data_IF_217620345508
#
_entry.id   IF_217620345508
#
_cell.length_a   1.000
_cell.length_b   1.000
_cell.length_c   1.000
_cell.angle_alpha   90.00
_cell.angle_beta   90.00
_cell.angle_gamma   90.00
#
_symmetry.space_group_name_H-M   'P 1'
#
loop_
_entity.id
_entity.type
_entity.pdbx_description
1 polymer ?
#
# COMPACT_ATOMS: atom_id res chain seq x y z
N UNK A 1 -17.06 22.31 -15.64
CA UNK A 1 -16.24 21.16 -15.75
C UNK A 1 -16.50 20.29 -16.73
N UNK A 2 -16.03 19.45 -17.60
CA UNK A 2 -16.85 18.23 -18.37
C UNK A 2 -15.80 17.42 -17.64
N UNK A 3 -16.67 16.42 -17.45
CA UNK A 3 -15.85 15.03 -17.29
C UNK A 3 -15.21 14.29 -17.94
N UNK A 4 -13.87 14.15 -17.95
CA UNK A 4 -12.72 13.63 -18.83
C UNK A 4 -13.08 12.48 -19.83
N UNK A 5 -14.05 11.78 -20.59
CA UNK A 5 -14.16 10.67 -21.38
C UNK A 5 -13.44 10.38 -21.99
N UNK A 6 -12.37 9.99 -21.74
CA UNK A 6 -11.08 8.85 -22.21
C UNK A 6 -11.05 7.55 -22.50
N UNK A 7 -10.98 6.71 -24.10
CA UNK A 7 -11.84 5.70 -24.57
C UNK A 7 -10.41 5.01 -23.98
N UNK A 8 -10.03 4.75 -22.47
CA UNK A 8 -9.17 4.12 -22.29
C UNK A 8 -9.53 2.64 -22.17
N UNK A 9 -8.96 1.83 -23.21
CA UNK A 9 -9.52 0.17 -22.76
C UNK A 9 -9.53 0.01 -21.22
N UNK A 10 -10.51 -0.37 -20.65
CA UNK A 10 -10.57 0.36 -19.05
C UNK A 10 -10.70 -1.24 -18.51
N UNK A 11 -9.80 -2.20 -18.29
CA UNK A 11 -9.65 -4.06 -18.28
C UNK A 11 -10.41 -2.96 -16.49
N UNK A 12 -11.57 -3.94 -16.19
CA UNK A 12 -12.28 -3.32 -14.96
C UNK A 12 -11.41 -4.37 -13.70
N UNK A 13 -11.16 -3.48 -12.65
CA UNK A 13 -10.58 -4.20 -11.50
C UNK A 13 -10.95 -5.92 -10.92
N UNK A 14 -12.17 -6.16 -11.39
CA UNK A 14 -12.52 -7.28 -11.14
C UNK A 14 -11.88 -8.39 -11.70
N UNK A 15 -11.87 -8.35 -12.93
CA UNK A 15 -11.28 -9.17 -14.36
C UNK A 15 -9.07 -9.51 -14.02
N UNK A 16 -8.91 -8.29 -13.43
CA UNK A 16 -7.19 -8.07 -12.98
C UNK A 16 -6.81 -9.27 -12.12
N UNK A 17 -5.56 -9.95 -12.36
CA UNK A 17 -5.29 -10.65 -11.23
C UNK A 17 -4.79 -9.84 -10.24
N UNK A 18 -4.51 -10.67 -8.54
CA UNK A 18 -4.05 -10.00 -7.68
C UNK A 18 -2.74 -9.54 -7.77
N UNK A 19 -2.98 -7.75 -7.12
CA UNK A 19 -2.03 -7.31 -7.61
C UNK A 19 -1.34 -6.76 -5.93
N UNK A 20 -0.22 -6.72 -5.81
CA UNK A 20 0.82 -5.95 -4.71
C UNK A 20 1.26 -4.60 -4.58
N UNK A 21 1.43 -3.64 -3.63
CA UNK A 21 2.04 -2.74 -3.94
C UNK A 21 2.88 -3.14 -2.42
N UNK A 22 3.81 -1.93 -2.43
CA UNK A 22 4.74 -1.51 -1.02
C UNK A 22 3.91 -0.06 -0.35
N UNK A 23 3.39 -0.56 0.99
CA UNK A 23 2.95 0.39 1.58
C UNK A 23 3.52 1.16 2.81
N UNK A 24 4.80 1.14 2.42
CA UNK A 24 5.47 1.65 3.26
C UNK A 24 6.22 1.58 4.55
N UNK A 25 4.76 0.69 5.16
CA UNK A 25 5.30 0.50 6.53
C UNK A 25 6.25 -0.49 7.23
N UNK A 26 6.85 -1.24 6.66
CA UNK A 26 8.33 -2.05 7.29
C UNK A 26 9.09 -2.18 6.38
N UNK A 27 10.37 -2.27 6.01
CA UNK A 27 11.62 -2.92 5.14
C UNK A 27 12.62 -3.72 6.32
N UNK A 28 12.40 -4.74 6.08
CA UNK A 28 14.05 -5.73 6.85
C UNK A 28 14.34 -6.24 5.89
N UNK A 29 15.39 -6.10 5.77
CA UNK A 29 17.07 -6.76 5.07
C UNK A 29 17.83 -6.93 6.02
N UNK A 30 18.73 -7.48 6.19
CA UNK A 30 20.30 -8.22 6.52
C UNK A 30 21.15 -7.04 6.23
N UNK A 31 21.43 -6.94 7.31
CA UNK A 31 22.91 -4.84 7.49
C UNK A 31 23.94 -5.35 6.29
N UNK A 32 24.50 -6.65 5.91
CA UNK A 32 25.29 -6.73 4.88
C UNK A 32 24.74 -7.01 3.75
N UNK A 33 23.68 -7.01 3.57
CA UNK A 33 22.86 -7.37 2.29
C UNK A 33 22.87 -5.93 1.78
N UNK A 34 21.65 -4.95 2.52
CA UNK A 34 21.40 -3.70 2.30
C UNK A 34 22.91 -2.73 2.24
N UNK A 35 23.97 -3.30 3.14
CA UNK A 35 25.01 -2.29 2.37
C UNK A 35 25.52 -2.64 1.57
N UNK A 36 25.71 -4.20 1.00
CA UNK A 36 25.74 -4.26 -0.43
C UNK A 36 24.97 -3.84 -1.72
N UNK A 37 23.60 -3.95 -1.13
CA UNK A 37 23.17 -3.95 -2.62
C UNK A 37 22.34 -2.29 -2.71
N UNK A 38 22.17 -1.39 -1.33
CA UNK A 38 21.96 -0.20 -1.10
C UNK A 38 20.85 0.18 -1.54
N UNK A 39 19.85 -1.04 -1.61
CA UNK A 39 18.58 -1.02 -1.76
C UNK A 39 17.70 -2.42 -0.50
N UNK A 40 16.25 -2.01 -0.26
CA UNK A 40 15.72 -3.17 0.19
C UNK A 40 15.03 -4.28 -0.65
N UNK A 41 15.21 -4.26 -1.98
CA UNK A 41 15.01 -4.66 -2.91
C UNK A 41 15.90 -5.58 -4.01
N UNK A 42 15.51 -6.73 -4.08
CA UNK A 42 16.24 -7.56 -4.50
C UNK A 42 15.35 -9.11 -4.65
N UNK A 43 16.36 -9.99 -5.70
CA UNK A 43 15.83 -11.29 -5.71
C UNK A 43 15.61 -12.38 -4.81
N UNK A 44 15.52 -11.76 -3.52
CA UNK A 44 15.40 -12.42 -2.27
C UNK A 44 14.81 -11.62 -1.50
N UNK A 45 13.55 -10.79 -2.47
CA UNK A 45 12.40 -10.32 -0.86
C UNK A 45 11.18 -10.73 -1.09
N UNK A 46 10.97 -10.86 0.48
CA UNK A 46 9.32 -11.75 0.78
C UNK A 46 8.90 -10.15 0.22
N UNK A 47 7.25 -10.37 -0.23
CA UNK A 47 6.07 -9.54 0.32
C UNK A 47 5.45 -9.80 1.69
N UNK A 48 5.00 -9.07 2.70
CA UNK A 48 4.02 -9.34 3.44
C UNK A 48 2.78 -9.02 3.49
N UNK A 49 1.50 -9.47 2.79
CA UNK A 49 0.30 -8.95 3.03
C UNK A 49 0.10 -8.13 4.02
N UNK A 50 -0.20 -6.69 4.19
CA UNK A 50 -0.63 -5.87 5.59
C UNK A 50 -2.26 -6.09 5.40
N UNK A 51 -2.83 -6.05 6.91
CA UNK A 51 -4.52 -5.65 7.03
C UNK A 51 -4.73 -4.63 6.03
N UNK A 52 -5.71 -4.42 5.23
CA UNK A 52 -5.55 -3.13 4.33
C UNK A 52 -6.28 -1.97 5.29
N UNK A 53 -6.40 -1.97 6.67
CA UNK A 53 -6.59 -0.72 7.49
C UNK A 53 -5.01 -0.65 8.07
N UNK A 54 -4.33 -1.02 7.90
CA UNK A 54 -2.74 -0.71 8.48
C UNK A 54 -2.04 -0.25 7.47
N UNK A 55 -2.54 -0.19 6.10
CA UNK A 55 -1.87 0.40 4.99
C UNK A 55 -2.00 2.23 4.35
N UNK A 56 -2.67 2.56 5.60
CA UNK A 56 -2.86 4.04 5.39
C UNK A 56 -1.48 4.58 5.82
N UNK A 57 -1.41 5.59 5.13
CA UNK A 57 0.27 7.04 5.66
C UNK A 57 -0.84 8.10 5.44
N UNK A 58 0.17 9.01 6.51
CA UNK A 58 -0.37 9.98 7.16
C UNK A 58 0.98 10.95 6.61
N UNK A 59 0.46 11.39 5.66
CA UNK A 59 1.25 12.64 5.29
C UNK A 59 0.69 13.60 5.62
N UNK A 60 -0.67 14.15 5.89
CA UNK A 60 -1.20 15.13 6.33
C UNK A 60 -1.99 15.15 7.77
N UNK A 61 -2.90 16.31 7.98
CA UNK A 61 -3.76 16.28 8.89
C UNK A 61 -4.82 15.62 8.62
N UNK A 62 -5.93 15.77 7.12
CA UNK A 62 -6.56 14.89 6.72
C UNK A 62 -6.45 13.72 7.03
N UNK A 63 -4.97 12.57 6.27
CA UNK A 63 -5.33 11.65 6.72
C UNK A 63 -5.09 10.70 8.04
N UNK A 64 -4.53 11.82 9.00
CA UNK A 64 -4.45 11.69 10.61
C UNK A 64 -6.15 11.16 10.71
N UNK A 65 -7.09 12.23 9.99
CA UNK A 65 -8.65 11.99 10.73
C UNK A 65 -9.00 10.60 10.25
N UNK A 66 -8.89 10.64 9.05
CA UNK A 66 -9.04 8.93 8.06
C UNK A 66 -8.88 8.35 8.71
N UNK A 67 -7.70 8.09 9.61
CA UNK A 67 -7.10 7.01 10.35
C UNK A 67 -7.61 6.95 12.04
N UNK A 68 -7.96 7.85 12.17
CA UNK A 68 -8.25 7.97 12.98
C UNK A 68 -10.13 7.62 13.34
N UNK A 69 -10.80 7.72 12.28
CA UNK A 69 -11.97 7.06 11.81
C UNK A 69 -12.50 5.24 11.82
N UNK A 70 -10.84 5.25 10.94
CA UNK A 70 -11.00 3.49 10.56
C UNK A 70 -10.47 3.19 12.35
N UNK A 71 -9.85 3.26 12.93
CA UNK A 71 -8.96 2.97 14.26
C UNK A 71 -10.88 3.06 15.53
N UNK A 72 -11.49 4.22 15.45
CA UNK A 72 -12.75 4.23 16.27
C UNK A 72 -13.80 2.67 15.64
N UNK A 73 -13.34 2.52 14.38
CA UNK A 73 -14.47 1.36 13.75
C UNK A 73 -13.78 0.18 13.75
N UNK A 74 -12.84 0.08 14.28
CA UNK A 74 -11.73 -1.32 13.90
C UNK A 74 -12.35 -2.67 14.40
N UNK A 75 -13.38 -2.66 15.30
CA UNK A 75 -14.03 -3.82 15.91
C UNK A 75 -15.16 -3.75 14.89
N UNK A 76 -15.40 -3.46 13.96
CA UNK A 76 -16.50 -3.45 12.54
C UNK A 76 -15.75 -3.68 11.40
N UNK A 77 -15.15 -3.86 11.28
CA UNK A 77 -14.01 -3.68 10.04
C UNK A 77 -13.32 -5.22 10.03
N UNK A 78 -12.79 -5.49 11.05
CA UNK A 78 -11.98 -7.18 11.21
C UNK A 78 -12.81 -8.26 11.56
#
# INVERSE_FOLDING_TARGET
LEPLENKFGTVRRQDLDELYHFDGSFYISLTSAFLKKKSFYHSKTLGFKMPKWKSFEIDDIVDFFVVEGILKNLKNIQ
#
